data_IF_978402565571
#
_entry.id   IF_978402565571
#
_cell.length_a   1.000
_cell.length_b   1.000
_cell.length_c   1.000
_cell.angle_alpha   90.00
_cell.angle_beta   90.00
_cell.angle_gamma   90.00
#
_symmetry.space_group_name_H-M   'P 1'
#
loop_
_entity.id
_entity.type
_entity.pdbx_description
1 polymer ?
#
# COMPACT_ATOMS: atom_id res chain seq x y z
N UNK A 1 -18.92 -13.49 -5.26
CA UNK A 1 -19.89 -13.21 -6.23
C UNK A 1 -19.10 -12.87 -7.54
N UNK A 2 -19.63 -13.83 -8.76
CA UNK A 2 -19.00 -13.91 -10.03
C UNK A 2 -19.00 -12.62 -10.64
N UNK A 3 -17.89 -12.12 -11.23
CA UNK A 3 -17.50 -11.31 -12.20
C UNK A 3 -17.15 -11.36 -13.32
N UNK A 4 -18.06 -12.05 -14.73
CA UNK A 4 -17.47 -12.43 -15.34
C UNK A 4 -16.45 -13.80 -15.48
N UNK A 5 -15.30 -13.84 -15.74
CA UNK A 5 -14.18 -14.93 -15.83
C UNK A 5 -13.38 -14.34 -14.69
N UNK A 6 -13.92 -13.83 -13.56
CA UNK A 6 -13.36 -14.01 -12.08
C UNK A 6 -14.43 -14.47 -11.11
N UNK A 7 -14.44 -14.70 -9.81
CA UNK A 7 -14.79 -14.37 -8.36
C UNK A 7 -14.21 -13.57 -7.88
N UNK A 8 -15.20 -13.05 -7.47
CA UNK A 8 -14.67 -11.52 -6.21
C UNK A 8 -14.79 -12.18 -4.71
N UNK A 9 -14.08 -12.35 -3.60
CA UNK A 9 -14.18 -12.84 -2.28
C UNK A 9 -14.15 -11.49 -1.37
N UNK A 10 -15.22 -10.81 -0.35
CA UNK A 10 -15.61 -10.15 0.45
C UNK A 10 -15.23 -10.52 1.80
N UNK A 11 -14.56 -10.49 2.66
CA UNK A 11 -14.26 -10.94 3.71
C UNK A 11 -13.85 -10.24 5.03
N UNK A 12 -13.94 -10.05 6.58
CA UNK A 12 -13.53 -9.28 7.25
C UNK A 12 -12.10 -9.82 7.55
N UNK A 13 -11.43 -8.40 7.51
CA UNK A 13 -10.08 -8.20 8.07
C UNK A 13 -10.06 -8.37 10.14
N UNK A 14 -9.48 -9.62 10.47
CA UNK A 14 -9.65 -10.32 11.68
C UNK A 14 -8.42 -9.48 12.05
N UNK A 15 -7.51 -9.78 11.70
CA UNK A 15 -5.77 -9.32 12.03
C UNK A 15 -5.03 -8.85 11.02
N UNK A 16 -3.77 -8.09 11.16
CA UNK A 16 -2.95 -7.73 10.43
C UNK A 16 -1.37 -8.06 11.30
N UNK A 17 -0.65 -8.84 10.45
CA UNK A 17 0.54 -8.62 10.72
C UNK A 17 2.00 -8.64 10.30
N UNK A 18 2.79 -7.25 10.87
CA UNK A 18 3.48 -6.65 9.98
C UNK A 18 4.90 -7.09 11.06
N UNK A 19 5.39 -6.85 10.37
CA UNK A 19 7.81 -6.80 11.12
C UNK A 19 7.69 -4.89 11.96
N UNK A 20 8.17 -5.51 13.06
CA UNK A 20 8.22 -4.60 14.03
C UNK A 20 9.28 -3.60 13.78
N UNK A 21 10.04 -3.86 12.74
CA UNK A 21 11.20 -2.79 11.76
C UNK A 21 10.65 -1.83 11.17
N UNK A 22 9.49 -1.96 10.75
CA UNK A 22 8.46 -1.12 10.19
C UNK A 22 7.70 -0.08 10.49
N UNK A 23 7.77 -0.45 11.78
CA UNK A 23 6.87 0.60 12.23
C UNK A 23 7.70 1.87 12.90
N UNK A 24 7.30 3.11 12.95
CA UNK A 24 7.93 4.52 13.43
C UNK A 24 8.20 4.58 14.71
N UNK A 25 9.24 4.31 15.72
CA UNK A 25 8.79 3.90 17.01
C UNK A 25 8.30 5.18 18.47
N UNK A 26 8.19 6.32 17.66
CA UNK A 26 7.16 7.19 18.31
C UNK A 26 5.63 7.24 17.70
N UNK A 27 5.74 7.07 16.26
CA UNK A 27 4.46 7.48 15.90
C UNK A 27 3.51 6.12 15.76
N UNK A 28 4.01 4.96 15.87
CA UNK A 28 3.37 3.90 15.43
C UNK A 28 3.02 3.78 14.30
N UNK A 29 3.44 4.54 13.33
CA UNK A 29 2.76 4.53 11.97
C UNK A 29 3.54 3.07 11.25
N UNK A 30 3.16 2.69 10.21
CA UNK A 30 4.01 1.94 9.64
C UNK A 30 4.29 2.50 8.46
N UNK A 31 5.78 2.43 8.09
CA UNK A 31 6.33 3.01 6.59
C UNK A 31 6.41 1.64 5.78
N UNK A 32 5.45 1.84 4.74
CA UNK A 32 5.46 1.17 3.58
C UNK A 32 6.50 1.27 2.65
N UNK A 33 6.88 2.42 2.78
CA UNK A 33 8.25 2.83 1.48
C UNK A 33 9.41 1.61 2.21
N UNK A 34 9.72 1.57 3.25
CA UNK A 34 11.18 0.63 3.82
C UNK A 34 10.40 -1.11 3.16
N UNK A 35 8.98 -1.09 3.82
CA UNK A 35 8.54 -2.20 3.40
C UNK A 35 8.60 -3.30 1.74
N UNK A 36 9.22 -2.05 1.07
CA UNK A 36 10.24 -2.42 -0.87
C UNK A 36 9.10 -3.34 -1.19
N UNK A 37 7.84 -3.04 -1.22
CA UNK A 37 6.68 -3.59 -1.94
C UNK A 37 7.12 -3.64 -3.26
N UNK A 38 6.26 -4.44 -4.55
CA UNK A 38 6.32 -5.07 -5.90
C UNK A 38 4.88 -4.64 -6.13
N UNK A 39 5.02 -4.48 -7.54
CA UNK A 39 4.15 -4.18 -8.36
C UNK A 39 3.87 -5.33 -9.66
N UNK A 40 3.17 -5.55 -9.77
CA UNK A 40 2.88 -6.89 -10.53
C UNK A 40 1.87 -6.07 -12.15
N UNK A 41 2.75 -6.09 -13.27
CA UNK A 41 2.24 -6.38 -14.52
C UNK A 41 2.69 -6.76 -15.50
N UNK A 42 1.59 -7.27 -16.35
CA UNK A 42 1.58 -8.41 -17.71
C UNK A 42 3.18 -9.40 -17.26
N UNK A 43 2.57 -9.99 -16.36
CA UNK A 43 3.33 -11.07 -16.19
C UNK A 43 4.53 -10.76 -15.37
N UNK A 44 5.16 -9.82 -15.28
CA UNK A 44 6.66 -9.36 -14.55
C UNK A 44 6.18 -8.69 -13.34
N UNK A 45 7.37 -8.90 -12.58
CA UNK A 45 7.79 -8.08 -10.97
C UNK A 45 8.19 -6.69 -11.46
N UNK A 46 7.84 -5.55 -10.40
CA UNK A 46 9.02 -4.21 -10.95
C UNK A 46 8.79 -4.10 -8.93
N UNK A 47 9.71 -2.94 -8.72
CA UNK A 47 9.81 -2.45 -8.04
C UNK A 47 8.98 -1.10 -8.07
N UNK A 48 8.93 -0.29 -6.48
CA UNK A 48 8.23 0.99 -6.47
C UNK A 48 9.34 1.99 -7.07
N UNK A 49 9.14 3.04 -7.59
CA UNK A 49 9.87 4.02 -7.74
C UNK A 49 9.90 4.83 -6.99
N UNK A 50 10.67 6.19 -7.27
CA UNK A 50 10.61 6.97 -6.14
C UNK A 50 9.31 7.85 -6.03
N UNK A 51 9.57 8.32 -3.88
CA UNK A 51 8.00 9.15 -3.54
C UNK A 51 8.21 10.86 -3.96
N UNK A 52 6.59 10.48 -4.94
CA UNK A 52 6.78 11.68 -5.74
C UNK A 52 5.65 12.64 -4.87
N UNK A 53 5.02 12.22 -3.58
CA UNK A 53 4.19 13.22 -3.45
C UNK A 53 3.17 12.73 -2.04
N UNK A 54 2.40 13.46 -1.65
CA UNK A 54 1.19 13.38 -0.81
C UNK A 54 -0.22 13.14 -1.50
N UNK A 55 -1.00 12.36 -1.45
CA UNK A 55 -2.74 12.51 -1.62
C UNK A 55 -2.97 14.10 -0.96
N UNK A 56 -3.37 14.56 -1.56
CA UNK A 56 -4.42 15.62 -2.36
C UNK A 56 -3.61 17.02 -2.29
N UNK A 57 -2.53 16.51 -3.32
CA UNK A 57 -1.94 17.84 -4.27
C UNK A 57 -2.66 18.51 -4.93
N UNK A 58 -4.09 18.45 -5.67
CA UNK A 58 -5.01 19.13 -6.09
C UNK A 58 -5.63 20.44 -4.87
N UNK A 59 -5.84 19.73 -3.76
CA UNK A 59 -6.34 20.64 -2.54
C UNK A 59 -5.50 21.03 -1.52
N UNK A 60 -4.58 21.30 -2.07
CA UNK A 60 -3.07 21.58 -0.75
C UNK A 60 -3.15 22.92 -1.01
N UNK A 61 -3.85 23.87 0.05
CA UNK A 61 -3.80 25.23 -0.01
C UNK A 61 -2.40 25.99 0.31
N UNK A 62 -2.17 26.71 -0.23
CA UNK A 62 -1.18 27.50 -0.57
C UNK A 62 -0.56 27.81 1.19
N UNK A 63 0.66 27.65 1.75
CA UNK A 63 1.04 28.47 3.10
C UNK A 63 1.44 29.93 3.26
#
# INVERSE_FOLDING_TARGET
ITLGSHDMFIADVVNVQADDKYFDAETGKFDMQNARLLAYSHGNYYGLGEHIGKFGWSVKKKK
#
